data_IF_301756944790
#
_entry.id   IF_301756944790
#
_cell.length_a   1.000
_cell.length_b   1.000
_cell.length_c   1.000
_cell.angle_alpha   90.00
_cell.angle_beta   90.00
_cell.angle_gamma   90.00
#
_symmetry.space_group_name_H-M   'P 1'
#
loop_
_entity.id
_entity.type
_entity.pdbx_description
1 polymer ?
#
# COMPACT_ATOMS: atom_id res chain seq x y z
N UNK A 1 19.30 -3.58 7.77
CA UNK A 1 18.81 -5.17 8.15
C UNK A 1 17.44 -4.84 8.82
N UNK A 2 16.28 -5.31 8.75
CA UNK A 2 15.14 -5.06 9.23
C UNK A 2 15.32 -5.51 10.77
N UNK A 3 14.65 -4.71 11.17
CA UNK A 3 14.09 -4.96 12.76
C UNK A 3 12.67 -5.76 12.94
N UNK A 4 12.55 -7.07 14.01
CA UNK A 4 11.99 -7.96 14.31
C UNK A 4 11.71 -7.90 15.79
N UNK A 5 10.65 -6.95 16.37
CA UNK A 5 9.96 -7.32 17.67
C UNK A 5 9.13 -8.81 17.93
N UNK A 6 10.06 -9.52 19.14
CA UNK A 6 9.30 -10.88 19.34
C UNK A 6 8.28 -10.15 20.73
N UNK A 7 6.67 -10.71 20.81
CA UNK A 7 6.15 -10.18 21.90
C UNK A 7 5.56 -11.61 22.55
N UNK A 8 6.46 -12.43 23.35
CA UNK A 8 5.83 -13.53 24.01
C UNK A 8 6.11 -13.80 25.61
N UNK A 9 5.22 -14.16 26.39
CA UNK A 9 5.80 -14.28 27.81
C UNK A 9 6.42 -15.30 28.16
N UNK A 10 6.40 -16.56 27.16
CA UNK A 10 7.52 -17.50 27.00
C UNK A 10 8.77 -16.95 26.96
N UNK A 11 9.74 -16.91 27.93
CA UNK A 11 10.95 -16.63 27.76
C UNK A 11 11.71 -17.88 26.56
N UNK A 12 11.58 -18.74 26.67
CA UNK A 12 12.45 -19.76 26.05
C UNK A 12 11.78 -19.80 24.50
N UNK A 13 10.65 -19.46 24.17
CA UNK A 13 10.32 -19.16 22.59
C UNK A 13 10.89 -17.91 22.35
N UNK A 14 11.14 -17.04 22.80
CA UNK A 14 11.74 -15.25 22.78
C UNK A 14 13.48 -15.51 22.28
N UNK A 15 13.75 -16.63 23.32
CA UNK A 15 15.08 -17.05 23.35
C UNK A 15 15.39 -17.97 21.96
N UNK A 16 14.80 -18.93 21.57
CA UNK A 16 14.90 -19.62 20.72
C UNK A 16 14.83 -19.05 19.27
N UNK A 17 13.66 -18.22 19.14
CA UNK A 17 13.71 -17.29 18.08
C UNK A 17 14.52 -15.93 17.13
N UNK A 18 15.16 -15.52 18.92
CA UNK A 18 16.15 -14.79 18.45
C UNK A 18 17.25 -15.53 18.08
N UNK A 19 17.55 -16.95 18.67
CA UNK A 19 18.79 -17.70 17.82
C UNK A 19 18.51 -17.85 16.49
N UNK A 20 17.45 -17.86 16.23
CA UNK A 20 17.17 -18.79 14.52
C UNK A 20 16.64 -17.37 13.71
N UNK A 21 17.05 -16.14 14.09
CA UNK A 21 16.85 -15.22 13.10
C UNK A 21 17.94 -13.86 13.24
N UNK A 22 18.76 -14.22 14.43
CA UNK A 22 19.79 -12.91 14.65
C UNK A 22 21.00 -12.89 13.37
N UNK A 23 20.94 -13.94 12.89
CA UNK A 23 21.68 -14.01 11.60
C UNK A 23 21.25 -13.42 10.35
N UNK A 24 20.07 -12.77 10.19
CA UNK A 24 19.25 -12.16 9.30
C UNK A 24 18.78 -10.57 9.40
N UNK A 25 18.16 -11.12 10.93
CA UNK A 25 17.53 -9.62 11.08
C UNK A 25 18.02 -8.97 12.80
N UNK A 26 17.83 -7.76 12.81
CA UNK A 26 18.28 -7.19 13.98
C UNK A 26 16.96 -7.33 14.89
N UNK A 27 16.97 -8.32 16.00
CA UNK A 27 16.10 -9.46 16.47
C UNK A 27 16.10 -8.67 18.19
N UNK A 28 14.12 -8.26 18.75
CA UNK A 28 14.66 -7.61 19.58
C UNK A 28 12.99 -8.80 20.10
N UNK A 29 13.14 -8.96 21.75
CA UNK A 29 12.07 -9.50 22.17
C UNK A 29 11.80 -8.69 23.81
N UNK A 30 10.55 -9.03 24.04
CA UNK A 30 9.97 -8.61 24.84
C UNK A 30 8.47 -9.97 25.77
N UNK A 31 8.45 -9.80 27.30
CA UNK A 31 7.41 -10.72 27.92
C UNK A 31 6.18 -10.06 28.30
N UNK A 32 5.96 -8.74 27.99
CA UNK A 32 4.80 -8.23 28.14
C UNK A 32 4.33 -7.21 27.08
N UNK A 33 2.94 -7.04 26.64
CA UNK A 33 3.14 -6.11 25.31
C UNK A 33 3.36 -4.34 26.07
N UNK A 34 3.45 -4.18 26.98
CA UNK A 34 3.29 -3.11 27.05
C UNK A 34 4.72 -2.65 26.97
N UNK A 35 5.94 -3.20 26.82
CA UNK A 35 7.09 -2.95 26.85
C UNK A 35 7.02 -2.78 25.25
N UNK A 36 6.42 -3.60 24.90
CA UNK A 36 6.20 -4.18 23.46
C UNK A 36 5.96 -2.76 22.59
N UNK A 37 4.96 -2.43 23.43
CA UNK A 37 4.39 -0.90 22.77
C UNK A 37 5.08 0.20 22.98
N UNK A 38 5.92 0.43 23.62
CA UNK A 38 7.51 0.97 24.30
C UNK A 38 8.06 1.21 23.41
N UNK A 39 8.26 0.05 22.96
CA UNK A 39 9.50 -0.03 21.89
C UNK A 39 9.44 0.14 20.74
N UNK A 40 7.69 0.08 19.79
CA UNK A 40 7.03 0.34 18.96
C UNK A 40 7.03 1.71 18.71
N UNK A 41 7.62 2.52 19.67
CA UNK A 41 6.91 4.27 19.63
C UNK A 41 8.45 4.76 19.63
N UNK A 42 9.74 3.89 20.15
CA UNK A 42 11.11 4.28 20.35
C UNK A 42 11.74 3.54 18.77
N UNK A 43 11.62 2.79 18.60
CA UNK A 43 12.10 1.88 17.31
C UNK A 43 11.40 1.78 15.84
N UNK A 44 12.30 1.81 15.15
CA UNK A 44 11.79 1.59 13.68
C UNK A 44 11.39 0.31 13.78
N UNK A 45 10.33 -0.78 13.97
CA UNK A 45 9.98 -1.90 13.94
C UNK A 45 9.38 -2.12 12.86
N UNK A 46 10.17 -3.02 11.70
CA UNK A 46 9.15 -3.72 10.76
C UNK A 46 8.42 -4.67 10.40
N UNK A 47 8.79 -5.57 11.76
CA UNK A 47 7.85 -6.78 11.56
C UNK A 47 7.90 -7.43 13.22
N UNK A 48 6.28 -7.62 13.91
CA UNK A 48 6.27 -7.97 15.15
C UNK A 48 5.82 -9.18 15.02
N UNK A 49 6.26 -10.49 15.58
CA UNK A 49 6.19 -11.73 15.95
C UNK A 49 5.35 -11.47 17.49
N UNK A 50 3.74 -11.57 17.73
CA UNK A 50 2.91 -12.15 18.60
C UNK A 50 2.25 -13.35 19.04
N UNK A 51 2.54 -13.34 20.39
CA UNK A 51 1.64 -14.17 20.66
C UNK A 51 0.39 -13.99 21.05
N UNK A 52 -0.71 -14.74 20.71
CA UNK A 52 -2.13 -14.67 20.56
C UNK A 52 -2.24 -14.61 21.93
N UNK A 53 -2.10 -15.06 23.27
CA UNK A 53 -2.33 -15.13 24.39
C UNK A 53 -0.64 -14.93 25.17
N UNK A 54 -0.76 -13.53 26.00
CA UNK A 54 0.33 -13.41 26.51
C UNK A 54 -0.28 -13.27 28.03
N UNK A 55 -0.03 -13.53 29.04
CA UNK A 55 -0.60 -13.75 30.03
C UNK A 55 -2.35 -13.73 30.56
N UNK A 56 -2.62 -12.30 30.91
CA UNK A 56 -3.89 -11.96 30.82
C UNK A 56 -3.73 -10.92 29.83
N UNK A 57 -2.99 -10.88 28.90
CA UNK A 57 -3.07 -10.30 27.95
C UNK A 57 -3.83 -10.58 26.44
N UNK A 58 -4.72 -9.84 25.65
CA UNK A 58 -5.28 -10.32 24.81
C UNK A 58 -4.40 -9.81 23.22
N UNK A 59 -3.62 -10.84 22.77
CA UNK A 59 -3.04 -10.61 21.83
C UNK A 59 -3.73 -9.48 20.33
N UNK A 60 -4.76 -9.84 20.66
CA UNK A 60 -5.76 -9.58 19.12
C UNK A 60 -6.08 -7.54 19.91
N UNK A 61 -6.16 -7.56 21.52
CA UNK A 61 -5.74 -6.24 21.73
C UNK A 61 -4.80 -5.38 21.51
N UNK A 62 -3.86 -5.90 21.81
CA UNK A 62 -1.95 -5.46 21.54
C UNK A 62 -2.14 -5.61 20.36
N UNK A 63 -2.32 -6.10 18.90
CA UNK A 63 -2.25 -5.77 17.76
C UNK A 63 -3.12 -4.93 17.22
N UNK A 64 -4.41 -4.41 17.35
CA UNK A 64 -4.86 -3.51 17.12
C UNK A 64 -3.97 -2.07 17.55
N UNK A 65 -3.76 -1.91 18.72
CA UNK A 65 -2.81 -1.04 19.65
C UNK A 65 -1.79 -0.92 18.32
N UNK A 66 -0.92 -1.84 18.47
CA UNK A 66 0.11 -1.72 17.43
C UNK A 66 -0.35 -1.27 15.88
N UNK A 67 -1.31 -1.29 15.15
CA UNK A 67 -1.76 -0.89 13.82
C UNK A 67 -2.47 0.62 14.04
N UNK A 68 -2.76 0.82 15.08
CA UNK A 68 -3.33 2.07 15.83
C UNK A 68 -1.50 3.32 16.03
N UNK A 69 -0.79 2.55 16.26
CA UNK A 69 0.58 3.82 16.38
C UNK A 69 1.27 3.52 14.89
N UNK A 70 1.50 2.39 14.40
CA UNK A 70 2.15 2.37 12.80
C UNK A 70 1.03 0.99 12.33
N UNK A 71 0.69 1.88 10.97
CA UNK A 71 -0.35 0.36 10.22
C UNK A 71 0.58 -0.57 9.29
N UNK A 72 1.42 0.61 8.84
CA UNK A 72 2.55 0.07 8.00
C UNK A 72 3.35 -1.36 8.73
N UNK A 73 3.20 -1.84 9.95
CA UNK A 73 4.20 -2.83 10.84
C UNK A 73 3.13 -3.92 10.30
N UNK A 74 3.77 -4.95 9.91
CA UNK A 74 3.85 -6.39 9.80
C UNK A 74 3.74 -7.19 11.19
N UNK A 75 2.66 -7.73 11.37
CA UNK A 75 1.77 -8.79 12.85
C UNK A 75 1.82 -9.93 12.14
N UNK A 76 2.88 -10.69 12.30
CA UNK A 76 2.35 -12.00 12.51
C UNK A 76 2.24 -12.97 13.79
N UNK A 77 0.91 -13.21 13.97
CA UNK A 77 0.73 -13.90 15.13
C UNK A 77 1.16 -16.11 15.20
N UNK A 78 1.26 -15.92 16.23
CA UNK A 78 1.64 -16.73 16.77
C UNK A 78 0.84 -17.95 18.00
N UNK A 79 0.34 -18.86 18.00
CA UNK A 79 -0.43 -19.28 18.92
C UNK A 79 -0.64 -20.66 19.09
N UNK A 80 -0.42 -21.22 20.20
CA UNK A 80 -0.70 -22.70 20.75
C UNK A 80 -2.27 -22.76 20.03
N UNK A 81 -3.32 -22.47 20.06
CA UNK A 81 -4.33 -22.69 19.59
C UNK A 81 -5.10 -22.68 18.43
N UNK A 82 -4.71 -23.39 17.27
CA UNK A 82 -5.50 -22.23 15.85
C UNK A 82 -7.07 -22.84 15.76
N UNK A 83 -7.78 -22.32 16.72
CA UNK A 83 -9.33 -22.21 16.25
C UNK A 83 -9.25 -21.24 15.19
N UNK A 84 -10.36 -21.84 14.20
CA UNK A 84 -10.39 -21.11 12.82
C UNK A 84 -11.19 -19.75 13.03
N UNK A 85 -11.86 -19.59 14.44
CA UNK A 85 -12.62 -18.55 14.68
C UNK A 85 -11.25 -17.66 15.22
N UNK A 86 -10.30 -17.78 15.85
CA UNK A 86 -9.52 -16.95 16.52
C UNK A 86 -8.52 -16.14 15.05
N UNK A 87 -8.11 -17.18 14.45
CA UNK A 87 -7.19 -16.62 13.07
C UNK A 87 -8.19 -15.55 12.04
N UNK A 88 -9.21 -16.16 12.01
CA UNK A 88 -10.25 -14.86 11.34
C UNK A 88 -10.65 -13.49 12.05
N UNK A 89 -10.46 -13.75 13.28
CA UNK A 89 -10.54 -12.15 14.19
C UNK A 89 -9.29 -11.91 13.96
N UNK A 90 -7.76 -12.57 14.26
CA UNK A 90 -6.73 -12.00 13.95
C UNK A 90 -6.76 -11.33 12.84
N UNK A 91 -7.22 -11.91 11.80
CA UNK A 91 -6.90 -11.37 10.32
C UNK A 91 -7.63 -9.95 9.98
N UNK A 92 -9.13 -10.25 11.00
CA UNK A 92 -10.15 -8.64 10.50
C UNK A 92 -9.74 -7.85 11.24
N UNK A 93 -8.96 -8.19 12.23
CA UNK A 93 -7.87 -7.17 12.99
C UNK A 93 -6.86 -6.65 12.58
N UNK A 94 -6.42 -7.15 11.52
CA UNK A 94 -4.93 -6.70 10.67
C UNK A 94 -3.83 -7.56 11.15
N UNK A 95 -4.06 -8.79 11.57
CA UNK A 95 -2.71 -9.75 11.37
C UNK A 95 -2.68 -9.91 9.26
N UNK A 96 -1.23 -10.01 9.40
CA UNK A 96 -0.86 -10.41 8.13
C UNK A 96 -0.72 -11.71 7.80
N UNK A 97 -0.48 -12.66 8.97
CA UNK A 97 -0.58 -13.86 9.11
C UNK A 97 -0.46 -14.44 10.16
N UNK A 98 -0.77 -15.61 10.30
CA UNK A 98 -1.13 -16.62 11.86
C UNK A 98 -0.43 -18.07 11.73
N UNK A 99 0.74 -18.01 12.87
CA UNK A 99 1.55 -19.69 12.58
C UNK A 99 1.25 -20.43 14.01
N UNK A 100 0.60 -21.49 14.38
CA UNK A 100 0.48 -22.44 15.06
C UNK A 100 2.00 -23.01 15.72
N UNK A 101 1.72 -22.75 17.36
CA UNK A 101 3.00 -23.40 17.74
C UNK A 101 2.76 -25.06 17.87
N UNK A 102 4.10 -26.04 17.67
CA UNK A 102 5.59 -25.01 17.94
C UNK A 102 5.53 -24.85 16.54
N UNK A 103 6.27 -24.10 16.43
CA UNK A 103 6.82 -22.98 15.78
C UNK A 103 7.77 -23.95 14.47
N UNK A 104 8.12 -23.73 13.09
CA UNK A 104 8.91 -24.54 12.44
C UNK A 104 9.61 -23.52 12.05
N UNK A 105 11.01 -23.13 12.24
CA UNK A 105 11.73 -22.18 11.73
C UNK A 105 11.76 -21.91 10.20
N UNK A 106 11.65 -22.82 9.57
CA UNK A 106 11.95 -22.94 7.38
C UNK A 106 10.42 -22.10 7.52
N UNK A 107 9.35 -22.57 8.06
CA UNK A 107 8.30 -21.81 7.75
C UNK A 107 8.04 -20.43 7.65
N UNK A 108 8.50 -19.81 9.18
CA UNK A 108 8.43 -19.02 9.94
C UNK A 108 9.50 -17.64 9.10
N UNK A 109 10.86 -18.14 8.43
CA UNK A 109 11.70 -17.85 7.82
C UNK A 109 11.25 -17.13 6.51
N UNK A 110 10.75 -18.27 5.67
CA UNK A 110 9.63 -17.78 4.76
C UNK A 110 8.99 -17.09 5.05
N UNK A 111 7.77 -16.90 5.94
CA UNK A 111 6.76 -16.17 6.17
C UNK A 111 7.25 -14.68 6.52
N UNK A 112 8.16 -14.42 7.19
CA UNK A 112 9.21 -13.38 7.34
C UNK A 112 9.52 -12.88 6.36
N UNK A 113 10.42 -13.29 5.27
CA UNK A 113 10.99 -12.87 3.66
C UNK A 113 9.61 -12.14 3.11
N UNK A 114 8.74 -13.04 2.95
CA UNK A 114 6.95 -12.66 2.15
C UNK A 114 6.38 -11.27 2.58
N UNK A 115 6.77 -11.37 3.99
CA UNK A 115 5.57 -10.45 4.52
C UNK A 115 6.40 -9.16 4.43
N UNK A 116 7.64 -8.88 4.62
CA UNK A 116 9.44 -7.99 4.67
C UNK A 116 9.21 -7.06 2.95
N UNK A 117 9.19 -8.27 2.03
CA UNK A 117 8.81 -8.39 0.41
C UNK A 117 7.68 -7.41 0.39
N UNK A 118 6.53 -7.42 0.71
CA UNK A 118 4.73 -6.78 0.82
C UNK A 118 5.50 -5.41 1.12
N UNK A 119 6.13 -5.28 2.01
CA UNK A 119 6.13 -3.95 2.83
C UNK A 119 6.90 -3.11 2.23
N UNK A 120 8.28 -4.20 1.81
CA UNK A 120 9.03 -3.09 0.55
C UNK A 120 8.43 -2.35 -0.71
N UNK A 121 7.70 -3.27 -1.05
CA UNK A 121 6.65 -2.75 -2.19
C UNK A 121 5.74 -2.24 -2.21
N UNK A 122 5.51 -1.80 -1.17
CA UNK A 122 4.30 -1.32 -0.48
C UNK A 122 4.98 0.32 -0.37
N UNK A 123 5.88 0.47 0.27
CA UNK A 123 6.83 2.13 0.53
C UNK A 123 7.67 1.88 -1.38
N UNK A 124 7.57 1.67 -1.60
CA UNK A 124 8.41 1.95 -2.82
C UNK A 124 6.91 2.48 -3.84
N UNK A 125 6.01 1.91 -4.30
CA UNK A 125 4.93 2.19 -4.57
C UNK A 125 3.68 3.63 -3.73
N UNK A 126 4.06 3.84 -2.59
CA UNK A 126 3.92 5.43 -1.93
C UNK A 126 4.84 5.94 -2.27
N UNK A 127 5.99 6.00 -2.15
CA UNK A 127 7.16 6.64 -2.48
C UNK A 127 7.08 7.52 -4.39
N UNK A 128 6.85 6.37 -5.03
CA UNK A 128 6.93 6.77 -6.21
C UNK A 128 5.13 7.71 -6.51
N UNK A 129 4.15 7.02 -6.29
CA UNK A 129 2.78 8.49 -5.63
C UNK A 129 3.82 9.61 -5.18
N UNK A 130 4.52 9.72 -4.01
CA UNK A 130 4.24 10.69 -3.74
C UNK A 130 5.82 11.48 -4.59
N UNK A 131 6.29 11.03 -4.99
CA UNK A 131 7.28 11.68 -6.68
C UNK A 131 6.56 11.98 -7.50
N UNK A 132 5.65 11.20 -8.35
CA UNK A 132 4.38 12.03 -9.25
C UNK A 132 4.12 13.15 -8.16
N UNK A 133 3.42 12.84 -7.10
CA UNK A 133 2.05 13.90 -6.18
C UNK A 133 3.24 15.51 -6.47
N UNK A 134 4.42 15.66 -5.77
CA UNK A 134 5.34 16.66 -5.92
C UNK A 134 5.45 16.89 -7.43
N UNK A 135 6.10 15.92 -8.19
CA UNK A 135 6.54 16.56 -10.23
C UNK A 135 5.37 17.40 -10.42
N UNK A 136 4.27 16.23 -10.22
CA UNK A 136 2.82 17.35 -10.73
C UNK A 136 2.32 18.76 -9.80
N UNK A 137 2.35 18.68 -8.96
CA UNK A 137 1.83 19.81 -8.41
C UNK A 137 1.80 21.09 -8.99
N UNK A 138 0.69 22.00 -8.99
CA UNK A 138 0.64 23.31 -8.89
C UNK A 138 2.15 23.94 -8.79
N UNK A 139 2.94 23.86 -7.84
CA UNK A 139 4.51 24.30 -7.46
C UNK A 139 4.92 23.51 -8.92
N UNK A 140 5.04 22.83 -9.24
CA UNK A 140 5.65 22.30 -10.60
C UNK A 140 5.50 23.32 -11.78
N UNK A 141 4.60 23.43 -12.18
CA UNK A 141 4.19 24.59 -12.86
C UNK A 141 4.44 26.19 -12.97
N UNK A 142 5.71 26.21 -13.96
CA UNK A 142 6.31 27.58 -13.54
C UNK A 142 5.49 28.47 -13.89
N UNK A 143 5.28 29.91 -13.92
CA UNK A 143 4.51 30.59 -14.08
C UNK A 143 3.77 31.55 -13.33
N UNK A 144 4.33 32.82 -13.46
CA UNK A 144 3.76 33.91 -12.11
C UNK A 144 2.96 34.96 -12.72
N UNK A 145 2.25 34.93 -14.26
CA UNK A 145 1.29 35.55 -15.16
C UNK A 145 -0.27 35.38 -14.11
N UNK A 146 -1.11 36.73 -14.44
CA UNK A 146 -1.98 36.87 -13.56
C UNK A 146 -2.95 35.62 -14.43
N UNK A 147 -2.79 35.18 -15.44
CA UNK A 147 -3.86 34.36 -16.16
C UNK A 147 -3.37 32.63 -15.67
N UNK A 148 -1.78 32.81 -15.61
CA UNK A 148 -2.10 31.09 -14.93
C UNK A 148 -2.51 31.38 -13.82
N UNK A 149 -2.37 31.90 -12.80
CA UNK A 149 -3.01 32.26 -11.39
C UNK A 149 -4.60 31.69 -11.16
N UNK A 150 -5.28 32.81 -12.24
CA UNK A 150 -7.02 31.53 -12.74
C UNK A 150 -6.56 30.64 -12.97
N UNK A 151 -5.53 29.91 -13.81
CA UNK A 151 -5.48 28.15 -14.04
C UNK A 151 -5.62 27.87 -12.99
N UNK A 152 -4.59 28.23 -11.64
CA UNK A 152 -4.26 27.53 -10.78
C UNK A 152 -5.58 27.79 -9.99
N UNK A 153 -6.43 28.62 -9.81
CA UNK A 153 -7.48 28.84 -8.70
C UNK A 153 -8.90 27.78 -9.61
N UNK A 154 -8.35 27.21 -10.90
CA UNK A 154 -9.56 26.49 -11.44
C UNK A 154 -9.01 24.89 -11.23
N UNK A 155 -7.94 24.84 -11.38
CA UNK A 155 -7.41 23.47 -10.95
C UNK A 155 -8.27 23.43 -9.29
N UNK A 156 -7.33 24.32 -8.56
CA UNK A 156 -8.38 23.73 -7.03
C UNK A 156 -9.53 23.63 -7.29
N UNK A 157 -10.34 24.39 -7.82
CA UNK A 157 -11.81 24.33 -7.83
C UNK A 157 -12.39 22.51 -8.24
N UNK A 158 -11.87 22.23 -9.55
CA UNK A 158 -11.80 21.32 -10.04
C UNK A 158 -11.75 19.49 -9.89
N UNK A 159 -10.00 19.77 -9.06
CA UNK A 159 -9.35 18.82 -8.61
C UNK A 159 -10.48 17.67 -8.15
N UNK A 160 -11.66 17.86 -7.24
CA UNK A 160 -12.49 17.24 -6.63
C UNK A 160 -13.88 16.64 -7.05
N UNK A 161 -13.69 17.45 -8.39
CA UNK A 161 -15.27 16.87 -8.81
C UNK A 161 -14.98 15.81 -9.91
N UNK A 162 -16.56 15.18 -9.61
CA UNK A 162 -16.35 14.07 -10.97
C UNK A 162 -17.15 14.39 -12.16
N UNK A 163 -16.74 15.46 -12.92
CA UNK A 163 -17.12 15.76 -14.06
C UNK A 163 -16.16 15.51 -15.42
N UNK A 164 -16.31 15.58 -16.37
CA UNK A 164 -15.64 15.70 -17.66
C UNK A 164 -14.75 17.35 -17.83
N UNK A 165 -13.73 17.04 -17.67
CA UNK A 165 -13.02 18.71 -17.88
C UNK A 165 -12.52 18.87 -19.14
N UNK A 166 -12.86 19.83 -20.46
CA UNK A 166 -12.32 19.84 -21.18
C UNK A 166 -10.72 21.21 -21.42
N UNK A 167 -10.14 20.78 -21.59
CA UNK A 167 -8.81 21.80 -21.72
C UNK A 167 -8.07 22.29 -22.82
N UNK A 168 -8.07 23.50 -23.13
CA UNK A 168 -8.12 24.04 -24.40
C UNK A 168 -6.66 25.02 -24.02
N UNK A 169 -6.37 24.76 -25.57
CA UNK A 169 -4.89 26.11 -26.08
C UNK A 169 -4.11 25.66 -27.29
N UNK A 170 -3.30 26.45 -27.31
CA UNK A 170 -2.07 26.62 -28.26
C UNK A 170 -1.16 24.78 -28.04
N UNK A 171 -0.41 24.28 -29.31
CA UNK A 171 0.52 23.38 -29.15
C UNK A 171 1.42 23.66 -28.11
N UNK A 172 1.76 22.88 -26.71
CA UNK A 172 3.26 23.13 -26.40
C UNK A 172 2.52 24.18 -25.18
N UNK A 173 1.66 24.43 -24.66
CA UNK A 173 0.79 25.53 -23.70
C UNK A 173 1.13 25.15 -22.20
N UNK A 174 1.50 23.53 -22.02
CA UNK A 174 1.66 22.48 -20.94
C UNK A 174 -0.18 22.30 -20.58
N UNK A 175 -0.77 21.62 -21.65
CA UNK A 175 -2.33 21.51 -21.25
C UNK A 175 -2.47 20.07 -20.56
N UNK A 176 -1.31 18.98 -20.51
CA UNK A 176 -0.96 17.99 -20.41
C UNK A 176 -0.58 17.84 -18.69
N UNK A 177 0.27 18.99 -18.67
CA UNK A 177 0.74 19.23 -17.00
C UNK A 177 -0.45 19.93 -16.22
N UNK A 178 -1.10 20.33 -16.66
CA UNK A 178 -3.31 20.74 -16.12
C UNK A 178 -3.47 19.57 -15.92
N UNK A 179 -3.77 18.56 -16.94
CA UNK A 179 -4.33 17.71 -16.90
C UNK A 179 -3.62 16.31 -15.17
N UNK A 180 -2.78 16.39 -15.32
CA UNK A 180 -2.23 16.00 -14.32
C UNK A 180 -2.23 16.52 -13.07
N UNK A 181 -1.81 18.00 -12.82
CA UNK A 181 -1.98 18.67 -12.14
C UNK A 181 -3.64 18.49 -11.44
N UNK A 182 -4.36 18.35 -12.19
CA UNK A 182 -5.99 18.11 -11.23
C UNK A 182 -5.86 16.80 -11.24
N UNK A 183 -5.38 16.13 -11.50
CA UNK A 183 -5.43 14.73 -11.22
C UNK A 183 -4.10 14.16 -10.01
N UNK A 184 -3.38 14.83 -9.68
CA UNK A 184 -1.96 14.35 -8.78
C UNK A 184 -2.17 15.40 -7.63
N UNK A 185 -3.33 16.19 -7.37
CA UNK A 185 -3.63 16.86 -6.53
C UNK A 185 -5.42 16.76 -6.07
N UNK A 186 -6.13 16.08 -6.81
CA UNK A 186 -7.55 15.67 -6.47
C UNK A 186 -8.01 14.26 -5.30
N UNK A 187 -8.78 13.94 -5.04
CA UNK A 187 -9.14 12.70 -4.36
C UNK A 187 -8.56 11.67 -5.05
N UNK A 188 -8.30 11.36 -6.58
CA UNK A 188 -8.13 9.90 -7.57
C UNK A 188 -6.65 10.32 -7.47
N UNK A 189 -5.64 11.12 -6.90
CA UNK A 189 -4.21 11.04 -6.65
C UNK A 189 -3.48 9.89 -7.30
N UNK A 190 -3.89 8.73 -5.93
CA UNK A 190 -3.66 7.51 -6.33
C UNK A 190 -3.66 6.10 -7.01
N UNK A 191 -5.36 6.96 -7.99
CA UNK A 191 -5.04 6.06 -8.96
C UNK A 191 -4.49 6.24 -10.24
N UNK A 192 -4.20 5.38 -11.32
CA UNK A 192 -3.96 5.22 -12.59
C UNK A 192 -4.26 6.80 -13.16
N UNK A 193 -3.45 7.09 -13.70
CA UNK A 193 -3.57 8.18 -14.63
C UNK A 193 -3.35 7.73 -15.85
N UNK A 194 -4.15 7.23 -17.06
CA UNK A 194 -4.41 7.31 -18.45
C UNK A 194 -4.07 8.08 -19.25
N UNK A 195 -3.07 8.32 -20.34
CA UNK A 195 -2.75 8.88 -21.21
C UNK A 195 -2.93 8.71 -22.51
N UNK A 196 -4.30 8.54 -23.69
CA UNK A 196 -4.62 8.09 -24.79
C UNK A 196 -4.51 8.77 -25.58
N UNK A 197 -3.33 8.91 -26.79
CA UNK A 197 -3.35 10.29 -27.99
C UNK A 197 -4.27 9.33 -28.81
N UNK A 198 -5.43 9.97 -28.86
CA UNK A 198 -6.45 9.63 -30.12
C UNK A 198 -5.71 9.96 -31.44
N UNK A 199 -5.49 10.83 -31.40
CA UNK A 199 -4.99 11.19 -32.99
C UNK A 199 -3.99 10.04 -33.27
N UNK A 200 -2.45 9.23 -32.77
CA UNK A 200 -2.36 8.26 -32.84
C UNK A 200 -3.33 7.20 -33.48
N UNK A 201 -4.34 6.98 -32.96
CA UNK A 201 -5.39 5.65 -32.87
C UNK A 201 -5.86 5.85 -34.28
N UNK A 202 -5.74 4.84 -35.18
CA UNK A 202 -6.38 4.72 -36.48
C UNK A 202 -8.52 5.14 -36.01
N UNK A 203 -8.74 5.38 -37.28
CA UNK A 203 -10.09 6.19 -36.79
C UNK A 203 -11.21 4.81 -36.65
N UNK A 204 -10.71 3.35 -37.07
CA UNK A 204 -11.38 2.31 -37.14
C UNK A 204 -11.24 1.56 -36.14
N UNK A 205 -10.22 2.14 -35.22
CA UNK A 205 -9.72 1.13 -33.96
C UNK A 205 -10.08 2.04 -32.65
N UNK A 206 -10.50 3.32 -33.07
CA UNK A 206 -10.24 4.25 -31.78
C UNK A 206 -11.74 3.73 -30.49
N UNK A 207 -13.16 3.64 -31.46
CA UNK A 207 -14.00 2.90 -30.21
C UNK A 207 -13.81 1.63 -29.48
N UNK A 208 -12.97 0.51 -30.28
CA UNK A 208 -12.54 -0.65 -29.49
C UNK A 208 -11.53 -0.26 -28.66
N UNK A 209 -10.40 0.03 -28.63
CA UNK A 209 -9.19 0.74 -27.96
C UNK A 209 -9.78 1.35 -26.78
N UNK A 210 -10.79 2.62 -27.00
CA UNK A 210 -11.86 3.54 -25.65
C UNK A 210 -12.33 2.77 -25.11
N UNK A 211 -13.48 1.65 -25.52
CA UNK A 211 -14.69 1.18 -24.92
C UNK A 211 -14.40 0.03 -24.94
N UNK A 212 -13.38 -1.19 -25.66
CA UNK A 212 -12.84 -2.56 -25.31
C UNK A 212 -14.28 -3.11 -26.70
N UNK A 213 -14.11 -4.42 -26.39
CA UNK A 213 -15.39 -5.14 -27.47
C UNK A 213 -15.10 -6.43 -27.06
N UNK A 214 -16.26 -7.31 -27.26
CA UNK A 214 -16.67 -8.48 -27.01
C UNK A 214 -16.14 -9.73 -28.06
N UNK A 215 -16.01 -10.76 -27.54
CA UNK A 215 -15.49 -11.70 -28.36
C UNK A 215 -16.78 -11.73 -29.49
N UNK A 216 -16.49 -11.67 -30.94
CA UNK A 216 -17.23 -11.64 -32.15
C UNK A 216 -18.01 -10.67 -32.66
N UNK A 217 -17.30 -9.31 -31.75
CA UNK A 217 -17.75 -7.75 -32.05
C UNK A 217 -17.17 -7.83 -33.89
N UNK A 218 -16.40 -7.98 -34.32
CA UNK A 218 -16.19 -8.08 -35.25
C UNK A 218 -15.22 -9.17 -35.84
N UNK A 219 -15.09 -9.08 -37.29
CA UNK A 219 -14.22 -9.77 -37.94
C UNK A 219 -12.55 -9.44 -37.57
N UNK A 220 -12.23 -10.58 -36.75
CA UNK A 220 -10.94 -10.84 -36.53
C UNK A 220 -10.87 -10.29 -34.67
N UNK A 221 -12.06 -10.37 -33.97
CA UNK A 221 -12.29 -10.02 -32.37
C UNK A 221 -12.48 -11.39 -31.83
N UNK A 222 -11.00 -11.85 -31.85
CA UNK A 222 -11.19 -13.57 -31.58
C UNK A 222 -11.04 -13.58 -30.02
N UNK A 223 -10.97 -12.39 -28.96
CA UNK A 223 -10.95 -12.54 -27.61
C UNK A 223 -11.59 -11.02 -27.12
N UNK A 224 -11.51 -11.31 -25.82
CA UNK A 224 -12.61 -10.01 -25.25
C UNK A 224 -11.47 -9.14 -24.69
N UNK A 225 -11.20 -7.80 -25.43
CA UNK A 225 -10.73 -6.60 -24.66
C UNK A 225 -11.23 -5.80 -23.35
N UNK A 226 -10.88 -5.60 -22.80
CA UNK A 226 -11.44 -4.59 -21.81
C UNK A 226 -11.21 -2.99 -21.85
N UNK A 227 -12.40 -2.40 -21.66
CA UNK A 227 -12.48 -1.13 -22.22
C UNK A 227 -10.99 -0.59 -21.26
N UNK A 228 -10.08 0.76 -21.66
CA UNK A 228 -9.44 1.34 -21.10
C UNK A 228 -10.00 2.06 -20.27
N UNK A 229 -11.17 2.60 -20.24
CA UNK A 229 -11.76 3.57 -18.81
C UNK A 229 -12.75 2.37 -18.90
N UNK A 230 -13.21 2.74 -17.25
CA UNK A 230 -13.84 2.01 -16.74
C UNK A 230 -14.92 3.25 -15.74
#
# INVERSE_FOLDING_TARGET
MNKILIIDDEKSICTSLEFALEDDYVVMSCQNPIDGLEIIKSEDIDLVLLDLKIGEFDGISTLRKIKKINNNIVVIIMTAYGSIKSSVDAMKAGAYYYITKPIDIEELKLLILKALDYVNLNNQVKRLNDQLNKKYSIEGIIGKSKKIQKVFELIEKVKDIDSNILITGESGTGKELVAKAIHYQGKRKNNCFEVVNCAAIPSQLLESELFGYEKGAFTGAYIIKRANFK
#
